data_IF_024250373709
#
_entry.id   IF_024250373709
#
_cell.length_a   1.000
_cell.length_b   1.000
_cell.length_c   1.000
_cell.angle_alpha   90.00
_cell.angle_beta   90.00
_cell.angle_gamma   90.00
#
_symmetry.space_group_name_H-M   'P 1'
#
loop_
_entity.id
_entity.type
_entity.pdbx_description
1 polymer ?
#
# COMPACT_ATOMS: atom_id res chain seq x y z
N UNK A 1 -3.41 1.46 -15.66
CA UNK A 1 -2.49 1.80 -16.46
C UNK A 1 -2.19 3.18 -17.50
N UNK A 2 -3.44 3.62 -18.51
CA UNK A 2 -3.09 4.76 -19.66
C UNK A 2 -3.10 6.17 -18.28
N UNK A 3 -3.90 6.34 -17.63
CA UNK A 3 -4.26 7.40 -17.11
C UNK A 3 -3.04 7.85 -15.97
N UNK A 4 -2.22 6.84 -15.23
CA UNK A 4 -1.16 7.12 -14.71
C UNK A 4 0.35 7.31 -15.26
N UNK A 5 0.42 6.50 -17.21
CA UNK A 5 1.58 7.30 -17.62
C UNK A 5 1.42 9.13 -18.14
N UNK A 6 0.02 9.02 -18.38
CA UNK A 6 -0.51 10.34 -18.33
C UNK A 6 -0.22 10.88 -17.91
N UNK A 7 -0.51 11.05 -16.08
CA UNK A 7 0.14 12.01 -15.38
C UNK A 7 1.32 12.61 -14.69
N UNK A 8 2.11 11.18 -15.27
CA UNK A 8 3.50 11.12 -15.24
C UNK A 8 4.16 11.77 -16.23
N UNK A 9 3.76 12.27 -17.32
CA UNK A 9 3.85 13.04 -18.57
C UNK A 9 3.74 14.78 -18.25
N UNK A 10 2.42 14.84 -17.14
CA UNK A 10 2.43 16.44 -16.88
C UNK A 10 2.77 16.57 -15.58
N UNK A 11 4.22 15.94 -14.99
CA UNK A 11 4.52 16.82 -13.73
C UNK A 11 3.60 16.71 -12.25
N UNK A 12 2.40 16.24 -12.21
CA UNK A 12 1.67 16.52 -11.50
C UNK A 12 1.79 14.80 -10.29
N UNK A 13 2.94 14.61 -9.36
CA UNK A 13 3.45 13.63 -8.88
C UNK A 13 2.25 13.32 -7.65
N UNK A 14 1.25 14.64 -7.32
CA UNK A 14 0.43 14.17 -6.20
C UNK A 14 -0.62 13.48 -7.14
N UNK A 15 -0.98 13.64 -8.51
CA UNK A 15 -1.98 12.78 -9.04
C UNK A 15 -1.50 11.70 -9.30
N UNK A 16 -0.61 11.34 -9.76
CA UNK A 16 0.14 9.93 -10.48
C UNK A 16 0.31 9.18 -9.15
N UNK A 17 0.76 9.85 -7.72
CA UNK A 17 0.38 8.71 -6.30
C UNK A 17 -0.89 8.07 -6.45
N UNK A 18 -1.75 9.00 -6.85
CA UNK A 18 -3.03 8.64 -6.41
C UNK A 18 -3.53 7.89 -7.51
N UNK A 19 -3.14 7.32 -9.05
CA UNK A 19 -3.41 6.77 -9.90
C UNK A 19 -2.93 5.77 -9.95
N UNK A 20 -1.44 5.58 -9.44
CA UNK A 20 -0.81 4.41 -9.49
C UNK A 20 -1.34 3.37 -7.84
N UNK A 21 -1.80 3.88 -7.09
CA UNK A 21 -2.38 3.41 -5.68
C UNK A 21 -3.59 2.82 -6.25
N UNK A 22 -4.75 3.73 -6.61
CA UNK A 22 -5.93 3.37 -7.07
C UNK A 22 -5.83 2.13 -7.78
N UNK A 23 -4.58 1.91 -8.97
CA UNK A 23 -4.72 1.06 -9.58
C UNK A 23 -4.19 -0.52 -9.28
N UNK A 24 -3.25 -0.16 -7.95
CA UNK A 24 -2.88 -1.51 -7.56
C UNK A 24 -3.93 -1.85 -6.71
N UNK A 25 -4.23 -1.06 -5.83
CA UNK A 25 -5.50 -1.17 -5.05
C UNK A 25 -6.85 -2.05 -5.84
N UNK A 26 -7.54 -1.10 -6.91
CA UNK A 26 -7.89 -2.43 -7.65
C UNK A 26 -7.92 -3.54 -8.72
N UNK A 27 -6.28 -3.87 -8.41
CA UNK A 27 -5.57 -5.12 -9.33
C UNK A 27 -5.43 -6.18 -7.91
N UNK A 28 -5.39 -5.86 -6.46
CA UNK A 28 -4.76 -6.67 -5.14
C UNK A 28 -6.01 -7.18 -4.43
N UNK A 29 -7.06 -6.29 -4.73
CA UNK A 29 -8.58 -6.55 -3.80
C UNK A 29 -9.54 -6.91 -4.62
N UNK A 30 -9.98 -7.74 -4.01
CA UNK A 30 -11.48 -8.46 -4.26
C UNK A 30 -12.67 -6.84 -4.42
N UNK A 31 -13.34 -7.09 -5.64
CA UNK A 31 -14.48 -6.28 -5.53
C UNK A 31 -15.73 -5.96 -4.48
N UNK A 32 -15.62 -6.85 -3.58
CA UNK A 32 -16.53 -7.28 -2.61
C UNK A 32 -15.85 -6.85 -1.39
N UNK A 33 -14.85 -6.46 -1.13
CA UNK A 33 -14.23 -6.19 0.27
C UNK A 33 -14.86 -4.62 0.31
N UNK A 34 -15.65 -4.72 1.36
CA UNK A 34 -16.25 -3.56 1.96
C UNK A 34 -15.86 -3.45 3.42
N UNK A 35 -13.95 -3.02 3.26
CA UNK A 35 -13.37 -2.77 4.53
C UNK A 35 -12.83 -1.52 4.12
N UNK A 36 -13.48 -0.32 5.34
CA UNK A 36 -12.42 0.68 5.10
C UNK A 36 -11.30 1.13 5.86
N UNK A 37 -11.33 0.36 6.91
CA UNK A 37 -9.94 0.56 7.19
C UNK A 37 -8.56 0.13 6.44
N UNK A 38 -9.25 -1.40 6.01
CA UNK A 38 -7.74 -1.72 5.14
C UNK A 38 -7.82 -1.21 3.48
N UNK A 39 -8.89 -0.43 3.58
CA UNK A 39 -8.76 0.55 2.26
C UNK A 39 -7.79 1.82 2.29
N UNK A 40 -8.03 2.16 3.73
CA UNK A 40 -7.28 3.56 4.57
C UNK A 40 -6.05 2.82 4.42
N UNK A 41 -5.80 1.63 5.16
CA UNK A 41 -4.29 1.40 5.39
C UNK A 41 -3.47 1.15 4.53
N UNK A 42 -4.01 0.44 3.10
CA UNK A 42 -3.41 0.35 2.14
C UNK A 42 -2.86 1.06 1.52
N UNK A 43 -3.69 2.11 0.94
CA UNK A 43 -3.62 3.65 0.33
C UNK A 43 -2.67 4.29 0.88
N UNK A 44 -2.27 4.33 2.57
CA UNK A 44 -1.43 4.91 3.01
C UNK A 44 0.41 4.38 3.09
N UNK A 45 -0.07 2.71 3.13
CA UNK A 45 1.36 2.25 3.00
C UNK A 45 1.71 1.87 1.92
N UNK A 46 1.11 2.02 1.04
CA UNK A 46 1.45 1.68 -0.68
C UNK A 46 1.87 3.73 -1.23
N UNK A 47 1.90 4.24 -0.90
CA UNK A 47 1.84 5.55 -1.01
C UNK A 47 3.21 5.91 -0.49
N UNK A 48 3.41 5.60 0.89
CA UNK A 48 4.85 5.67 1.61
C UNK A 48 5.70 4.97 0.73
N UNK A 49 5.52 3.79 0.14
CA UNK A 49 6.34 2.74 -0.41
C UNK A 49 6.44 3.70 -1.89
N UNK A 50 5.60 4.39 -2.60
CA UNK A 50 5.70 4.95 -3.66
C UNK A 50 6.89 6.64 -3.90
N UNK A 51 6.22 6.79 -2.30
CA UNK A 51 7.27 8.35 -2.30
C UNK A 51 8.86 7.99 -1.83
N UNK A 52 9.19 6.88 -1.42
CA UNK A 52 10.18 6.57 -1.03
C UNK A 52 11.48 5.83 -1.95
N UNK A 53 10.36 5.79 -3.36
CA UNK A 53 11.10 5.60 -4.82
C UNK A 53 11.95 6.65 -5.26
N UNK A 54 12.55 6.41 -5.99
CA UNK A 54 13.32 7.82 -6.88
C UNK A 54 12.30 7.81 -7.93
N UNK A 55 11.48 7.11 -8.94
CA UNK A 55 10.64 7.02 -9.60
C UNK A 55 9.52 6.14 -9.52
N UNK A 56 8.06 6.56 -10.33
CA UNK A 56 7.33 5.86 -10.16
C UNK A 56 6.58 5.13 -11.09
N UNK A 57 8.08 4.37 -11.23
CA UNK A 57 8.05 3.03 -11.89
C UNK A 57 8.11 1.85 -11.03
N UNK A 58 7.10 1.28 -10.94
CA UNK A 58 6.66 -0.30 -10.63
C UNK A 58 6.15 -1.04 -11.27
N UNK A 59 7.67 -1.96 -11.37
CA UNK A 59 6.81 -3.28 -12.22
C UNK A 59 5.44 -4.26 -11.50
N UNK A 60 5.33 -4.80 -12.31
CA UNK A 60 3.51 -5.31 -11.85
C UNK A 60 4.04 -6.42 -11.02
N UNK A 61 4.81 -7.58 -11.20
CA UNK A 61 5.09 -8.38 -10.01
C UNK A 61 5.83 -7.79 -8.45
N UNK A 62 6.36 -6.90 -8.31
CA UNK A 62 7.15 -6.31 -7.43
C UNK A 62 6.11 -5.53 -6.66
N UNK A 63 5.02 -4.86 -7.60
CA UNK A 63 3.41 -4.25 -7.35
C UNK A 63 2.71 -5.08 -6.50
N UNK A 64 2.64 -6.49 -6.54
CA UNK A 64 1.69 -7.81 -6.72
C UNK A 64 2.56 -8.42 -4.93
N UNK A 65 3.57 -8.31 -4.97
CA UNK A 65 4.57 -8.72 -3.81
C UNK A 65 4.12 -7.50 -2.67
N UNK A 66 4.02 -6.69 -2.68
CA UNK A 66 4.44 -5.47 -1.87
C UNK A 66 2.88 -5.20 -1.49
N UNK A 67 1.74 -5.45 -2.44
CA UNK A 67 0.43 -5.90 -2.13
C UNK A 67 0.03 -6.57 -1.18
N UNK A 68 0.60 -8.29 -1.59
CA UNK A 68 0.19 -9.21 -0.66
C UNK A 68 1.20 -8.84 0.75
N UNK A 69 2.05 -8.16 1.07
CA UNK A 69 2.70 -8.08 2.52
C UNK A 69 1.87 -6.89 3.07
N UNK A 70 0.96 -5.73 2.50
CA UNK A 70 0.52 -5.26 2.95
C UNK A 70 -0.50 -5.50 3.43
N UNK A 71 -0.96 -6.83 2.74
CA UNK A 71 -2.55 -7.27 3.59
C UNK A 71 -1.83 -8.51 4.21
N UNK A 72 -0.99 -9.36 4.18
CA UNK A 72 -0.83 -10.31 5.36
C UNK A 72 -0.61 -9.06 6.51
N UNK A 73 0.39 -8.01 6.34
CA UNK A 73 0.48 -7.15 7.92
C UNK A 73 -0.83 -6.79 8.73
N UNK A 74 -1.77 -5.85 7.86
CA UNK A 74 -3.37 -5.70 8.66
C UNK A 74 -3.87 -7.01 8.61
N UNK A 75 -3.78 -8.01 7.97
CA UNK A 75 -4.32 -9.25 8.81
C UNK A 75 -3.86 -9.53 9.76
N UNK A 76 -2.58 -9.19 9.84
CA UNK A 76 -2.16 -10.13 11.29
C UNK A 76 -2.30 -8.94 12.78
N UNK A 77 -2.41 -7.33 12.53
CA UNK A 77 -2.72 -6.47 13.39
C UNK A 77 -4.11 -6.72 13.70
N UNK A 78 -5.09 -6.87 12.62
CA UNK A 78 -6.33 -7.29 13.18
C UNK A 78 -6.46 -8.53 14.65
N UNK A 79 -5.76 -9.76 13.93
CA UNK A 79 -5.93 -10.98 14.67
C UNK A 79 -5.49 -10.62 15.53
N UNK A 80 -4.12 -9.50 15.88
CA UNK A 80 -3.16 -9.13 17.24
C UNK A 80 -4.45 -8.29 18.10
N UNK A 81 -4.88 -7.24 17.34
CA UNK A 81 -6.16 -6.44 17.96
C UNK A 81 -7.32 -7.44 18.82
N UNK A 82 -7.94 -7.95 18.13
CA UNK A 82 -9.03 -8.94 18.60
C UNK A 82 -8.62 -9.74 19.49
N UNK A 83 -7.48 -10.58 19.22
CA UNK A 83 -6.80 -10.89 20.76
C UNK A 83 -6.13 -10.78 22.00
N UNK A 84 -6.22 -9.10 21.87
CA UNK A 84 -5.76 -8.19 22.82
C UNK A 84 -6.62 -8.28 24.25
N UNK A 85 -6.14 -8.27 25.23
CA UNK A 85 -6.75 -8.52 26.32
C UNK A 85 -7.09 -6.82 26.42
N UNK A 86 -6.59 -5.96 26.05
CA UNK A 86 -6.70 -4.48 26.11
C UNK A 86 -8.02 -3.93 25.34
N UNK A 87 -8.81 -3.41 25.71
CA UNK A 87 -9.75 -3.00 24.74
C UNK A 87 -9.17 -1.68 24.23
N UNK A 88 -8.74 -1.44 23.01
CA UNK A 88 -8.23 -0.14 22.35
C UNK A 88 -9.32 1.13 22.27
N UNK A 89 -9.75 2.11 23.06
CA UNK A 89 -10.59 2.93 23.11
C UNK A 89 -9.85 3.83 22.23
N UNK A 90 -8.65 4.30 21.83
CA UNK A 90 -8.13 4.90 20.33
C UNK A 90 -8.98 4.02 19.11
N UNK A 91 -9.27 5.01 18.57
CA UNK A 91 -10.28 4.25 16.79
C UNK A 91 -9.00 3.88 16.55
N UNK A 92 -9.07 2.04 16.09
CA UNK A 92 -8.71 1.50 15.44
C UNK A 92 -7.81 2.11 14.25
N UNK A 93 -7.99 3.28 13.88
CA UNK A 93 -7.23 3.77 12.78
C UNK A 93 -5.86 4.74 13.40
N UNK A 94 -5.70 5.15 14.17
CA UNK A 94 -4.81 5.71 14.90
C UNK A 94 -3.71 4.55 15.08
N UNK A 95 -3.85 3.40 15.53
CA UNK A 95 -3.28 2.01 15.82
C UNK A 95 -2.74 1.92 14.43
N UNK A 96 -3.47 2.09 12.99
CA UNK A 96 -3.03 1.05 11.52
C UNK A 96 -1.95 2.38 11.18
N UNK A 97 -2.31 3.61 11.57
CA UNK A 97 -1.09 4.64 11.48
C UNK A 97 -0.04 4.95 11.71
N UNK A 98 0.39 3.97 13.12
CA UNK A 98 1.38 4.23 13.88
C UNK A 98 2.72 3.05 13.01
N UNK A 99 2.01 2.01 12.15
CA UNK A 99 2.78 0.70 11.57
C UNK A 99 3.22 1.66 10.50
N UNK A 100 4.86 0.95 10.60
CA UNK A 100 5.53 1.21 9.14
C UNK A 100 6.05 0.25 8.43
N UNK A 101 5.32 -0.39 7.60
CA UNK A 101 5.79 -1.63 6.69
C UNK A 101 7.72 -1.12 6.40
N UNK A 102 8.94 -1.94 7.10
CA UNK A 102 10.16 -2.17 5.96
C UNK A 102 9.93 -3.01 5.00
N UNK A 103 9.87 -2.40 3.94
CA UNK A 103 9.93 -2.59 2.73
C UNK A 103 11.41 -3.03 2.29
N UNK A 104 12.40 -2.86 2.83
CA UNK A 104 13.59 -2.84 2.45
C UNK A 104 14.37 -4.50 2.46
N UNK A 105 13.32 -5.49 3.00
CA UNK A 105 13.14 -7.03 2.67
C UNK A 105 12.66 -6.96 1.60
N UNK A 106 11.87 -6.47 0.58
CA UNK A 106 11.96 -6.58 -0.71
C UNK A 106 12.75 -5.87 -1.59
N UNK A 107 14.01 -6.16 -1.35
CA UNK A 107 14.95 -5.66 -2.77
C UNK A 107 14.80 -5.90 -3.75
N UNK A 108 14.07 -4.93 -4.92
CA UNK A 108 13.86 -5.44 -6.46
C UNK A 108 15.21 -6.22 -6.91
N UNK A 109 15.52 -6.80 -7.83
CA UNK A 109 16.48 -7.61 -8.75
C UNK A 109 16.97 -6.56 -8.75
N UNK A 110 18.53 -6.18 -8.38
CA UNK A 110 19.33 -5.19 -9.06
C UNK A 110 19.02 -5.71 -10.95
N UNK A 111 18.95 -4.63 -11.78
CA UNK A 111 19.02 -4.31 -13.03
C UNK A 111 20.07 -4.54 -13.46
N UNK A 112 20.87 -5.93 -13.48
CA UNK A 112 21.98 -5.93 -14.22
C UNK A 112 21.40 -6.10 -15.65
N UNK A 113 21.44 -4.73 -16.58
CA UNK A 113 22.05 -5.01 -17.97
C UNK A 113 22.21 -3.77 -18.38
#
# INVERSE_FOLDING_TARGET
MRKARQAAACGDRAQCLKAFTDAFWLRCTDADIIDIEYSSFFRYQFQVYLLGRADFLLPLDEGDEICALIRETYEKMRISMDESPFIVDEGEWNLLKSVEIDFSSLKSPTLTA
#
